data_IF_542711950866
#
_entry.id   IF_542711950866
#
_cell.length_a   1.000
_cell.length_b   1.000
_cell.length_c   1.000
_cell.angle_alpha   90.00
_cell.angle_beta   90.00
_cell.angle_gamma   90.00
#
_symmetry.space_group_name_H-M   'P 1'
#
loop_
_entity.id
_entity.type
_entity.pdbx_description
1 polymer ?
#
# COMPACT_ATOMS: atom_id res chain seq x y z
N UNK A 1 -102.30 60.36 -16.80
CA UNK A 1 -101.16 61.19 -17.06
C UNK A 1 -100.51 61.07 -15.63
N UNK A 2 -99.46 60.29 -15.50
CA UNK A 2 -98.48 59.76 -14.45
C UNK A 2 -97.32 60.62 -14.55
N UNK A 3 -96.98 61.35 -14.62
CA UNK A 3 -95.62 62.08 -14.84
C UNK A 3 -94.42 61.36 -14.21
N UNK A 4 -93.60 60.44 -14.53
CA UNK A 4 -92.53 59.77 -13.71
C UNK A 4 -91.70 61.63 -13.74
N UNK A 5 -91.29 61.27 -12.43
CA UNK A 5 -90.04 63.05 -11.98
C UNK A 5 -88.94 62.47 -12.67
N UNK A 6 -88.22 63.22 -13.21
CA UNK A 6 -86.88 62.67 -14.22
C UNK A 6 -85.95 62.13 -13.11
N UNK A 7 -86.00 62.84 -11.53
CA UNK A 7 -85.11 61.98 -10.85
C UNK A 7 -85.27 60.50 -9.87
N UNK A 8 -86.54 60.00 -10.33
CA UNK A 8 -86.54 58.46 -10.31
C UNK A 8 -86.10 57.70 -11.25
N UNK A 9 -86.30 57.95 -12.75
CA UNK A 9 -85.67 57.57 -13.87
C UNK A 9 -84.17 57.61 -13.36
N UNK A 10 -83.50 58.15 -12.99
CA UNK A 10 -81.66 58.62 -12.12
C UNK A 10 -81.19 57.89 -11.49
N UNK A 11 -82.51 57.15 -10.37
CA UNK A 11 -82.38 56.70 -9.01
C UNK A 11 -82.45 55.14 -9.92
N UNK A 12 -82.94 55.00 -10.79
CA UNK A 12 -82.90 53.35 -10.94
C UNK A 12 -81.91 53.41 -12.49
N UNK A 13 -81.38 54.32 -12.73
CA UNK A 13 -80.39 54.14 -14.06
C UNK A 13 -79.09 53.44 -13.16
N UNK A 14 -78.89 54.50 -12.01
CA UNK A 14 -78.08 54.07 -10.75
C UNK A 14 -77.76 53.45 -10.00
N UNK A 15 -79.32 52.57 -9.87
CA UNK A 15 -79.25 51.32 -9.00
C UNK A 15 -78.72 50.00 -10.12
N UNK A 16 -79.18 50.12 -11.32
CA UNK A 16 -79.08 49.18 -12.47
C UNK A 16 -77.65 49.18 -12.92
N UNK A 17 -76.96 50.13 -12.91
CA UNK A 17 -75.44 50.27 -12.87
C UNK A 17 -74.31 49.36 -11.89
N UNK A 18 -75.16 50.17 -10.36
CA UNK A 18 -74.53 49.21 -9.28
C UNK A 18 -74.90 47.75 -9.27
N UNK A 19 -76.03 47.29 -9.92
CA UNK A 19 -76.33 45.98 -9.85
C UNK A 19 -75.85 45.18 -11.12
N UNK A 20 -75.33 45.72 -12.10
CA UNK A 20 -74.09 45.30 -13.03
C UNK A 20 -72.79 45.38 -12.56
N UNK A 21 -72.43 46.38 -11.60
CA UNK A 21 -70.77 46.24 -10.95
C UNK A 21 -71.11 45.38 -10.12
N UNK A 22 -72.09 45.10 -9.19
CA UNK A 22 -71.63 44.21 -8.14
C UNK A 22 -71.95 42.49 -8.49
N UNK A 23 -73.02 42.47 -9.86
CA UNK A 23 -72.91 41.05 -10.56
C UNK A 23 -71.07 40.62 -11.16
N UNK A 24 -70.76 41.94 -11.90
CA UNK A 24 -69.93 41.41 -12.21
C UNK A 24 -68.55 40.92 -11.35
N UNK A 25 -68.69 41.58 -10.38
CA UNK A 25 -67.76 41.86 -9.12
C UNK A 25 -67.98 40.16 -8.85
N UNK A 26 -69.47 39.73 -8.20
CA UNK A 26 -69.10 38.30 -8.07
C UNK A 26 -68.83 37.20 -8.77
N UNK A 27 -68.88 37.65 -10.31
CA UNK A 27 -69.10 36.92 -11.47
C UNK A 27 -67.46 36.63 -11.80
N UNK A 28 -66.32 37.77 -11.73
CA UNK A 28 -64.91 37.54 -10.97
C UNK A 28 -64.53 37.00 -9.89
N UNK A 29 -65.15 36.99 -9.16
CA UNK A 29 -64.71 36.35 -7.48
C UNK A 29 -64.77 35.14 -7.86
N UNK A 30 -66.34 34.74 -8.19
CA UNK A 30 -66.29 33.40 -8.88
C UNK A 30 -65.24 32.50 -9.75
N UNK A 31 -64.89 33.41 -10.92
CA UNK A 31 -63.76 32.77 -11.79
C UNK A 31 -62.42 32.70 -11.42
N UNK A 32 -62.37 33.91 -10.13
CA UNK A 32 -60.84 33.94 -9.50
C UNK A 32 -60.84 32.93 -8.26
N UNK A 33 -61.80 32.35 -7.68
CA UNK A 33 -61.82 31.50 -6.41
C UNK A 33 -61.86 29.67 -7.24
N UNK A 34 -62.24 29.80 -8.49
CA UNK A 34 -62.47 28.68 -9.16
C UNK A 34 -60.82 28.46 -9.82
N UNK A 35 -60.33 29.69 -10.37
CA UNK A 35 -58.73 29.64 -10.68
C UNK A 35 -57.45 29.36 -9.19
N UNK A 36 -58.06 30.01 -8.60
CA UNK A 36 -56.96 29.90 -7.02
C UNK A 36 -56.91 28.13 -6.62
N UNK A 37 -57.99 27.38 -6.74
CA UNK A 37 -58.63 26.24 -6.18
C UNK A 37 -58.60 25.17 -7.07
N UNK A 38 -57.81 25.83 -9.09
CA UNK A 38 -57.03 24.27 -10.15
C UNK A 38 -56.10 24.86 -9.41
N UNK A 39 -55.20 26.29 -9.62
CA UNK A 39 -53.66 26.37 -9.34
C UNK A 39 -53.60 25.69 -8.10
N UNK A 40 -54.16 25.93 -6.35
CA UNK A 40 -53.76 25.17 -5.46
C UNK A 40 -53.93 23.34 -5.64
N UNK A 41 -55.06 23.19 -6.67
CA UNK A 41 -54.88 21.61 -6.36
C UNK A 41 -53.69 20.96 -7.84
N UNK A 42 -53.38 21.77 -8.47
CA UNK A 42 -52.20 21.76 -9.49
C UNK A 42 -50.66 21.74 -8.85
N UNK A 43 -50.53 22.57 -7.44
CA UNK A 43 -49.49 23.27 -7.07
C UNK A 43 -49.25 21.71 -5.70
N UNK A 44 -50.32 20.65 -4.98
CA UNK A 44 -50.23 19.83 -4.33
C UNK A 44 -49.63 18.61 -4.97
N UNK A 45 -49.23 18.62 -6.28
CA UNK A 45 -48.40 17.20 -6.85
C UNK A 45 -47.02 17.68 -7.21
N UNK A 46 -46.13 16.91 -6.28
CA UNK A 46 -44.71 17.68 -6.57
C UNK A 46 -44.45 17.53 -7.92
N UNK A 47 -43.30 18.38 -8.41
CA UNK A 47 -42.46 17.64 -9.35
C UNK A 47 -40.99 16.83 -8.71
N UNK A 48 -40.95 16.14 -9.17
CA UNK A 48 -39.95 14.96 -9.12
C UNK A 48 -38.76 14.71 -10.28
N UNK A 49 -37.51 15.16 -9.91
CA UNK A 49 -36.81 14.17 -11.07
C UNK A 49 -36.90 13.35 -10.92
N UNK A 50 -36.35 12.28 -12.22
CA UNK A 50 -36.83 10.42 -11.87
C UNK A 50 -35.03 10.11 -13.11
N UNK A 51 -34.84 9.94 -12.34
CA UNK A 51 -33.43 8.84 -12.80
C UNK A 51 -33.78 7.07 -13.07
N UNK A 52 -32.83 6.22 -14.04
CA UNK A 52 -32.81 5.21 -13.63
C UNK A 52 -31.57 4.41 -13.21
N UNK A 53 -31.32 3.96 -12.27
CA UNK A 53 -30.00 3.00 -12.14
C UNK A 53 -29.45 2.73 -13.28
N UNK A 54 -27.88 3.07 -13.31
CA UNK A 54 -26.91 2.15 -14.19
C UNK A 54 -26.30 1.27 -13.42
N UNK A 55 -25.86 0.38 -14.65
CA UNK A 55 -25.27 -0.73 -13.57
C UNK A 55 -23.78 0.40 -13.62
N UNK A 56 -23.08 -0.34 -12.00
CA UNK A 56 -22.13 -0.29 -11.31
C UNK A 56 -20.95 -0.36 -12.61
N UNK A 57 -19.63 0.26 -12.52
CA UNK A 57 -18.69 0.23 -13.00
C UNK A 57 -17.72 -1.51 -13.43
N UNK A 58 -17.30 -2.01 -14.30
CA UNK A 58 -17.29 -3.28 -14.31
C UNK A 58 -15.81 -3.74 -13.52
N UNK A 59 -15.33 -2.51 -13.16
CA UNK A 59 -14.03 -2.51 -12.53
C UNK A 59 -14.05 -1.48 -10.98
N UNK A 60 -13.65 -2.49 -10.25
CA UNK A 60 -12.80 -1.19 -9.08
C UNK A 60 -11.80 -1.05 -9.04
N UNK A 61 -11.72 0.19 -8.96
CA UNK A 61 -9.76 0.92 -9.25
C UNK A 61 -9.79 1.56 -7.72
N UNK A 62 -8.54 1.32 -7.04
CA UNK A 62 -7.81 2.11 -6.07
C UNK A 62 -6.81 2.24 -5.85
N UNK A 63 -6.47 4.00 -5.86
CA UNK A 63 -4.86 3.92 -6.07
C UNK A 63 -4.89 4.18 -4.67
N UNK A 64 -3.30 3.71 -4.21
CA UNK A 64 -3.03 4.43 -2.60
C UNK A 64 -1.46 4.18 -3.31
N UNK A 65 -0.95 4.97 -1.88
CA UNK A 65 0.33 5.19 -1.51
C UNK A 65 1.19 3.61 -1.02
N UNK A 66 2.15 3.56 -1.89
CA UNK A 66 3.43 2.66 -2.16
C UNK A 66 4.90 2.98 -1.52
N UNK A 67 5.72 2.16 -0.73
CA UNK A 67 6.82 2.30 -0.88
C UNK A 67 7.81 1.30 -1.23
N UNK A 68 8.70 1.50 -2.23
CA UNK A 68 9.89 0.34 -3.42
C UNK A 68 10.58 0.13 -2.04
N UNK A 69 11.22 -1.16 -1.55
CA UNK A 69 12.59 -1.42 -1.40
C UNK A 69 13.33 -2.86 -2.18
N UNK A 70 14.93 -2.51 -2.19
CA UNK A 70 14.96 -3.31 -2.84
C UNK A 70 15.14 -5.17 -2.52
N UNK A 71 15.13 -5.77 -3.34
CA UNK A 71 14.56 -7.30 -3.12
C UNK A 71 15.46 -7.48 -1.99
N UNK A 72 16.74 -7.72 -2.23
CA UNK A 72 17.40 -7.60 -0.60
C UNK A 72 18.59 -6.67 -0.59
N UNK A 73 18.58 -6.44 0.78
CA UNK A 73 19.28 -5.05 1.31
C UNK A 73 19.92 -5.85 2.67
N UNK A 74 21.14 -5.64 2.70
CA UNK A 74 22.24 -5.85 3.50
C UNK A 74 23.35 -4.89 4.17
N UNK A 75 22.78 -4.27 5.21
CA UNK A 75 23.60 -3.69 6.07
C UNK A 75 25.12 -4.50 6.63
N UNK A 76 26.35 -4.07 5.99
CA UNK A 76 27.54 -4.54 6.21
C UNK A 76 28.21 -3.92 7.47
N UNK A 77 28.65 -4.84 8.44
CA UNK A 77 29.18 -4.29 9.68
C UNK A 77 30.80 -4.96 9.98
N UNK A 78 31.53 -4.31 10.35
CA UNK A 78 32.83 -4.90 10.48
C UNK A 78 32.93 -6.07 11.74
N UNK A 79 33.61 -7.07 11.46
CA UNK A 79 33.75 -8.58 11.86
C UNK A 79 35.45 -8.35 13.35
N UNK A 80 35.91 -7.25 12.53
CA UNK A 80 37.18 -6.71 13.43
C UNK A 80 37.43 -5.68 13.41
N UNK A 81 38.19 -5.39 14.69
CA UNK A 81 38.50 -4.57 15.33
C UNK A 81 39.87 -3.97 14.08
N UNK A 82 39.67 -2.37 14.16
CA UNK A 82 40.92 -2.02 13.10
C UNK A 82 40.36 -0.62 12.95
N UNK A 83 41.47 0.39 11.71
CA UNK A 83 41.16 1.37 11.28
C UNK A 83 41.06 0.77 9.65
N UNK A 84 40.49 1.85 9.26
CA UNK A 84 40.17 1.71 7.26
C UNK A 84 40.98 2.20 6.81
N UNK A 85 41.92 1.14 6.09
CA UNK A 85 43.04 1.36 5.09
C UNK A 85 42.52 2.39 4.13
N UNK A 86 41.67 1.74 3.27
CA UNK A 86 40.99 1.94 2.34
C UNK A 86 39.56 1.64 1.63
N UNK A 87 38.89 2.12 1.15
CA UNK A 87 37.49 1.50 0.39
C UNK A 87 37.69 1.67 -1.13
N UNK A 88 36.95 0.77 -1.95
CA UNK A 88 37.31 0.39 -2.91
C UNK A 88 35.87 0.73 -3.91
N UNK A 89 34.65 0.59 -3.85
CA UNK A 89 33.38 0.85 -3.60
C UNK A 89 32.98 1.98 -3.35
N UNK A 90 32.19 3.17 -3.62
CA UNK A 90 31.53 4.10 -3.60
C UNK A 90 29.91 4.07 -3.69
N UNK A 91 28.93 4.79 -3.43
CA UNK A 91 27.65 5.27 -3.29
C UNK A 91 27.59 4.53 -5.35
N UNK A 92 26.11 4.31 -5.36
CA UNK A 92 26.30 3.78 -7.00
C UNK A 92 26.96 2.92 -7.56
N UNK A 93 27.97 2.53 -6.94
CA UNK A 93 28.79 1.00 -7.52
C UNK A 93 27.83 -0.05 -7.64
N UNK A 94 28.25 -0.87 -8.92
CA UNK A 94 27.71 -2.27 -9.40
C UNK A 94 29.22 -3.06 -8.65
N UNK A 95 28.44 -3.93 -7.93
CA UNK A 95 29.05 -5.28 -7.00
C UNK A 95 28.28 -6.23 -7.49
N UNK A 96 29.64 -7.44 -7.74
CA UNK A 96 29.49 -8.96 -7.39
C UNK A 96 29.59 -9.55 -6.39
N UNK A 97 29.09 -10.21 -6.00
CA UNK A 97 29.10 -11.25 -4.79
C UNK A 97 30.99 -11.35 -4.71
N UNK A 98 31.25 -11.63 -3.43
CA UNK A 98 32.38 -11.40 -2.98
C UNK A 98 33.29 -10.61 -3.74
N UNK A 99 33.13 -9.03 -4.16
CA UNK A 99 34.14 -7.44 -4.81
C UNK A 99 33.76 -7.58 -3.41
N UNK A 100 35.07 -6.85 -3.74
CA UNK A 100 35.76 -6.01 -2.32
C UNK A 100 35.65 -4.49 -2.50
N UNK A 101 34.75 -4.63 -0.75
CA UNK A 101 34.35 -3.01 -0.92
C UNK A 101 35.34 -2.24 -0.05
N UNK A 102 36.02 -2.80 1.03
CA UNK A 102 37.08 -1.86 1.73
C UNK A 102 37.78 -3.35 2.43
N UNK A 103 39.09 -2.75 2.88
CA UNK A 103 39.97 -2.94 3.63
C UNK A 103 40.67 -2.16 4.96
N UNK A 104 40.49 -3.06 6.44
CA UNK A 104 40.62 -2.67 7.79
C UNK A 104 42.34 -3.10 7.93
N UNK A 105 42.68 -2.29 8.22
CA UNK A 105 44.24 -2.45 8.93
C UNK A 105 44.17 -3.17 10.43
N UNK A 106 44.15 -4.25 10.99
CA UNK A 106 44.54 -4.72 11.89
C UNK A 106 45.68 -5.68 12.29
N UNK A 107 46.69 -4.26 13.32
CA UNK A 107 47.69 -4.42 13.36
C UNK A 107 47.99 -5.95 14.33
N UNK A 108 47.16 -5.58 15.66
CA UNK A 108 46.76 -6.67 16.94
C UNK A 108 46.85 -7.76 16.42
N UNK A 109 45.36 -8.15 15.37
CA UNK A 109 45.11 -9.19 15.01
C UNK A 109 46.46 -9.79 13.98
N UNK A 110 46.67 -9.26 13.33
CA UNK A 110 48.29 -9.97 12.46
C UNK A 110 49.06 -10.04 13.55
N UNK A 111 49.51 -9.39 14.63
CA UNK A 111 50.43 -9.68 15.53
C UNK A 111 49.95 -11.77 16.14
N UNK A 112 48.83 -11.17 16.60
CA UNK A 112 48.15 -12.61 17.35
C UNK A 112 48.20 -13.81 16.19
N UNK A 113 47.78 -13.62 15.16
CA UNK A 113 48.07 -14.72 13.94
C UNK A 113 49.27 -14.84 13.63
N UNK A 114 50.57 -14.13 13.63
CA UNK A 114 51.98 -14.44 13.66
C UNK A 114 52.44 -15.43 14.67
N UNK A 115 51.73 -14.74 16.37
CA UNK A 115 52.16 -15.62 17.55
C UNK A 115 51.56 -17.22 17.08
N UNK A 116 49.98 -17.29 16.74
CA UNK A 116 49.60 -18.68 16.66
C UNK A 116 49.73 -19.52 15.49
N UNK A 117 50.55 -18.63 14.24
CA UNK A 117 51.33 -19.63 13.68
C UNK A 117 52.93 -19.91 14.05
N UNK A 118 53.99 -19.13 15.14
CA UNK A 118 54.94 -19.61 15.87
C UNK A 118 54.78 -20.73 16.79
N UNK A 119 53.07 -20.94 17.99
CA UNK A 119 53.14 -21.49 18.95
C UNK A 119 52.64 -23.27 18.04
N UNK A 120 51.99 -23.07 16.97
CA UNK A 120 52.02 -24.04 16.46
C UNK A 120 53.13 -24.91 16.14
N UNK A 121 54.18 -23.98 15.01
CA UNK A 121 55.54 -24.52 15.02
C UNK A 121 56.42 -25.40 16.02
N UNK A 122 56.26 -24.81 17.36
CA UNK A 122 56.86 -25.05 18.54
C UNK A 122 55.81 -26.71 19.03
N UNK A 123 54.52 -26.36 18.99
CA UNK A 123 53.78 -27.91 18.98
C UNK A 123 53.98 -29.13 18.15
N UNK A 124 54.12 -28.36 16.97
CA UNK A 124 54.61 -29.40 15.71
C UNK A 124 56.15 -30.07 16.31
N UNK A 125 56.96 -29.22 16.21
CA UNK A 125 58.32 -29.12 16.68
C UNK A 125 58.26 -30.82 18.09
N UNK A 126 57.49 -30.52 19.06
CA UNK A 126 57.06 -31.26 20.30
C UNK A 126 56.58 -33.06 19.86
N UNK A 127 55.64 -32.14 18.96
CA UNK A 127 54.83 -33.88 18.47
C UNK A 127 56.10 -35.14 17.59
N UNK A 128 56.79 -34.02 17.20
CA UNK A 128 57.92 -35.34 16.12
C UNK A 128 58.84 -35.67 17.37
N UNK A 129 59.33 -35.08 18.09
CA UNK A 129 59.92 -35.33 18.96
C UNK A 129 59.66 -36.85 19.68
N UNK A 130 58.21 -36.49 20.08
CA UNK A 130 57.65 -37.27 20.87
C UNK A 130 57.55 -38.51 20.04
N UNK A 131 56.65 -38.65 18.83
CA UNK A 131 56.43 -39.73 17.70
C UNK A 131 57.84 -40.50 17.57
N UNK A 132 58.62 -40.15 17.12
CA UNK A 132 59.93 -40.36 17.00
C UNK A 132 60.57 -41.62 18.07
N UNK A 133 60.51 -40.45 19.74
CA UNK A 133 60.44 -41.57 20.85
C UNK A 133 59.96 -42.59 21.13
N UNK A 134 58.35 -42.71 20.93
CA UNK A 134 57.32 -43.72 21.33
C UNK A 134 57.50 -44.59 20.75
N UNK A 135 58.11 -44.00 19.14
CA UNK A 135 58.55 -45.07 18.04
C UNK A 135 59.75 -46.48 18.48
N UNK A 136 60.76 -45.40 18.77
CA UNK A 136 62.36 -45.63 19.35
C UNK A 136 61.88 -47.02 20.35
N UNK A 137 60.83 -46.40 21.42
CA UNK A 137 60.50 -47.22 22.59
C UNK A 137 59.43 -48.62 22.49
N UNK A 138 58.93 -48.58 21.39
CA UNK A 138 57.75 -49.45 20.53
C UNK A 138 58.69 -50.30 20.36
N UNK A 139 60.12 -49.85 20.08
CA UNK A 139 60.94 -51.27 18.89
C UNK A 139 61.60 -51.99 20.16
N UNK A 140 61.87 -50.84 20.97
CA UNK A 140 62.76 -51.96 22.49
C UNK A 140 62.03 -52.63 23.24
N UNK A 141 60.76 -52.53 22.84
CA UNK A 141 59.59 -53.20 24.07
C UNK A 141 59.09 -54.01 23.53
N UNK A 142 59.36 -54.46 22.31
CA UNK A 142 58.91 -55.49 21.38
C UNK A 142 60.20 -56.74 21.59
N UNK A 143 61.50 -55.92 21.93
CA UNK A 143 62.57 -57.24 22.17
C UNK A 143 63.16 -57.22 23.44
N UNK A 144 62.22 -56.64 24.30
CA UNK A 144 61.95 -56.79 25.70
C UNK A 144 63.03 -55.88 26.44
N UNK A 145 63.74 -55.15 25.48
CA UNK A 145 65.15 -54.71 26.40
C UNK A 145 64.08 -53.70 27.44
N UNK A 146 63.19 -52.90 27.48
CA UNK A 146 62.11 -52.22 27.97
C UNK A 146 61.37 -52.20 29.09
N UNK A 147 60.81 -51.78 30.16
CA UNK A 147 59.09 -52.32 30.76
C UNK A 147 58.32 -52.05 30.02
N UNK A 148 57.42 -52.89 29.91
CA UNK A 148 55.94 -52.17 29.54
C UNK A 148 55.44 -50.63 29.72
N UNK A 149 55.51 -50.25 31.44
CA UNK A 149 55.53 -49.07 31.67
C UNK A 149 55.90 -47.79 31.07
N UNK A 150 57.21 -48.28 30.95
CA UNK A 150 58.18 -47.42 30.15
C UNK A 150 57.63 -47.06 28.75
N UNK A 151 57.09 -48.08 28.04
CA UNK A 151 56.42 -48.06 26.84
C UNK A 151 55.46 -47.28 26.73
N UNK A 152 54.49 -47.35 27.88
CA UNK A 152 53.05 -47.09 28.15
C UNK A 152 53.02 -45.31 28.46
N UNK A 153 54.30 -44.63 29.12
CA UNK A 153 54.27 -43.35 29.51
C UNK A 153 54.52 -42.91 28.22
N UNK A 154 55.74 -43.14 27.32
CA UNK A 154 56.33 -42.64 25.84
C UNK A 154 54.73 -42.38 24.95
N UNK A 155 53.75 -43.84 24.83
CA UNK A 155 53.07 -43.87 23.99
C UNK A 155 51.50 -42.51 24.39
N UNK A 156 51.27 -42.47 26.06
CA UNK A 156 50.75 -41.26 26.44
C UNK A 156 51.34 -39.70 26.17
N UNK A 157 52.63 -39.55 26.23
CA UNK A 157 53.28 -38.60 26.11
C UNK A 157 53.62 -38.34 24.17
N UNK A 158 53.32 -38.98 23.70
CA UNK A 158 53.37 -39.02 22.01
C UNK A 158 51.72 -38.35 21.98
N UNK A 159 50.85 -39.17 22.58
CA UNK A 159 49.42 -38.66 22.27
C UNK A 159 49.07 -37.57 23.52
N UNK A 160 49.66 -37.02 24.01
CA UNK A 160 49.50 -35.59 24.59
C UNK A 160 50.03 -34.42 23.73
N UNK A 161 51.46 -34.85 23.37
CA UNK A 161 51.99 -34.02 22.30
C UNK A 161 50.86 -33.68 20.86
N UNK A 162 50.25 -35.06 20.47
CA UNK A 162 49.22 -34.75 19.39
C UNK A 162 48.27 -34.24 19.54
N UNK A 163 47.84 -34.13 20.94
CA UNK A 163 46.68 -33.37 21.37
C UNK A 163 46.81 -31.73 21.24
N UNK A 164 48.37 -31.42 22.11
CA UNK A 164 48.54 -29.89 21.93
C UNK A 164 49.06 -29.41 20.51
N UNK A 165 49.61 -30.02 18.97
CA UNK A 165 49.27 -29.96 18.18
C UNK A 165 47.82 -29.61 17.78
N UNK A 166 47.02 -30.10 17.71
CA UNK A 166 45.56 -30.21 17.51
C UNK A 166 45.07 -29.02 17.84
N UNK A 167 45.04 -28.74 18.70
CA UNK A 167 44.95 -27.52 19.78
C UNK A 167 45.43 -26.29 19.05
N UNK A 168 47.05 -26.32 18.82
CA UNK A 168 47.55 -24.99 18.24
C UNK A 168 46.92 -25.15 16.88
N UNK A 169 46.81 -26.08 15.99
CA UNK A 169 46.07 -25.96 14.65
C UNK A 169 44.64 -25.46 14.81
N UNK A 170 44.24 -25.34 15.57
CA UNK A 170 42.93 -25.43 15.60
C UNK A 170 42.62 -23.60 16.05
N UNK A 171 43.98 -23.33 16.67
CA UNK A 171 43.90 -21.79 17.19
C UNK A 171 44.49 -21.02 15.93
N UNK A 172 45.43 -21.51 15.18
CA UNK A 172 45.66 -20.82 13.92
C UNK A 172 44.79 -20.90 12.94
N UNK A 173 43.85 -21.98 12.68
CA UNK A 173 42.42 -22.16 12.05
C UNK A 173 41.65 -20.66 12.82
N UNK A 174 41.36 -20.60 13.99
CA UNK A 174 40.26 -19.23 14.40
C UNK A 174 40.80 -17.59 13.80
N UNK A 175 42.32 -17.75 14.15
CA UNK A 175 42.61 -16.92 13.57
C UNK A 175 42.75 -16.01 11.81
N UNK A 176 43.15 -17.33 11.42
CA UNK A 176 42.67 -17.33 9.91
C UNK A 176 41.66 -16.57 9.42
N UNK A 177 40.65 -17.41 10.03
CA UNK A 177 39.23 -16.90 9.76
C UNK A 177 38.81 -15.34 10.32
N UNK A 178 39.74 -15.12 10.88
CA UNK A 178 39.04 -13.44 11.73
C UNK A 178 40.13 -12.28 10.98
N UNK A 179 41.42 -13.12 10.14
CA UNK A 179 41.86 -12.34 9.34
C UNK A 179 41.37 -12.17 7.84
N UNK A 180 40.57 -12.96 7.46
CA UNK A 180 39.44 -13.12 6.45
C UNK A 180 38.76 -11.95 6.38
N UNK A 181 38.24 -11.34 7.92
CA UNK A 181 37.17 -10.46 7.67
C UNK A 181 37.98 -9.11 8.01
N UNK A 182 38.95 -8.85 7.46
CA UNK A 182 39.81 -7.57 7.39
C UNK A 182 39.33 -7.25 5.83
N UNK A 183 39.02 -8.49 5.13
CA UNK A 183 38.42 -7.75 3.49
C UNK A 183 36.74 -7.91 3.96
N UNK A 184 36.04 -6.54 3.40
CA UNK A 184 35.28 -6.03 3.49
C UNK A 184 34.16 -6.89 2.08
N UNK A 185 33.25 -7.48 1.35
CA UNK A 185 33.29 -8.00 0.67
C UNK A 185 31.70 -7.93 0.73
N UNK A 186 30.96 -7.71 -0.73
CA UNK A 186 29.64 -7.66 -1.19
C UNK A 186 29.11 -9.39 -0.81
N UNK A 187 28.00 -9.51 -0.57
CA UNK A 187 27.11 -10.74 0.12
C UNK A 187 26.52 -11.15 -1.46
N UNK A 188 26.01 -10.21 -2.22
CA UNK A 188 25.55 -10.95 -3.25
C UNK A 188 25.37 -9.60 -4.89
N UNK A 189 25.17 -10.18 -5.87
CA UNK A 189 24.83 -9.00 -6.73
C UNK A 189 24.20 -8.07 -6.15
N UNK A 190 24.61 -6.70 -6.64
CA UNK A 190 23.76 -5.51 -6.20
C UNK A 190 24.49 -4.01 -6.16
N UNK A 191 23.59 -2.62 -6.24
CA UNK A 191 24.39 -1.38 -5.86
C UNK A 191 24.69 -1.00 -4.45
N UNK A 192 26.07 -0.27 -4.26
CA UNK A 192 25.95 -0.07 -2.86
C UNK A 192 24.96 1.61 -2.49
N UNK A 193 24.12 1.22 -1.84
CA UNK A 193 23.41 2.32 -1.56
C UNK A 193 23.68 3.40 -0.57
N UNK A 194 24.71 3.00 0.76
CA UNK A 194 25.38 3.81 1.65
C UNK A 194 26.82 3.30 1.86
N UNK A 195 27.63 3.87 2.37
CA UNK A 195 29.11 4.28 2.23
C UNK A 195 28.91 5.12 3.67
N UNK A 196 29.81 4.26 4.89
CA UNK A 196 29.16 5.25 6.29
C UNK A 196 30.96 5.10 6.88
N UNK A 197 31.78 4.87 6.15
CA UNK A 197 33.33 4.95 6.20
C UNK A 197 34.25 5.47 5.68
N UNK A 198 35.38 6.55 6.03
CA UNK A 198 36.29 6.89 5.28
C UNK A 198 37.51 6.09 5.61
N UNK A 199 38.82 6.53 4.86
CA UNK A 199 40.13 6.51 5.17
C UNK A 199 40.69 7.01 6.20
N UNK A 200 41.10 6.27 7.72
CA UNK A 200 41.86 6.70 8.64
C UNK A 200 40.35 6.42 9.86
N UNK A 201 39.19 5.84 9.58
CA UNK A 201 38.28 5.49 10.51
C UNK A 201 38.31 4.29 11.36
N UNK A 202 38.07 4.54 12.51
CA UNK A 202 38.50 3.82 13.62
C UNK A 202 37.12 2.76 13.13
N UNK A 203 37.22 1.17 13.63
CA UNK A 203 35.91 0.43 12.98
C UNK A 203 36.34 -0.76 14.41
N UNK A 204 35.33 -1.14 14.89
CA UNK A 204 34.73 -1.97 16.45
C UNK A 204 34.16 -3.24 15.71
N UNK A 205 34.47 -4.43 16.17
CA UNK A 205 34.25 -5.39 15.89
C UNK A 205 32.68 -5.39 16.93
N UNK A 206 31.50 -5.68 15.93
CA UNK A 206 30.31 -5.59 15.76
C UNK A 206 29.78 -4.67 16.62
N UNK A 207 30.04 -3.28 16.36
CA UNK A 207 29.70 -2.24 16.50
C UNK A 207 29.71 -1.49 15.47
N UNK A 208 30.12 -1.81 14.16
CA UNK A 208 30.75 -0.95 13.28
C UNK A 208 31.37 0.49 13.20
N UNK A 209 31.28 1.23 12.27
CA UNK A 209 32.03 2.31 12.98
C UNK A 209 31.41 3.40 14.00
N UNK A 210 31.81 3.67 15.14
CA UNK A 210 31.36 4.27 16.41
C UNK A 210 31.03 5.73 15.54
N UNK A 211 29.37 6.18 15.64
CA UNK A 211 29.22 7.46 15.23
C UNK A 211 29.18 8.21 16.86
N UNK A 212 29.60 9.38 17.04
CA UNK A 212 29.23 10.44 17.65
C UNK A 212 28.14 9.80 19.15
N UNK A 213 27.24 9.09 19.15
CA UNK A 213 26.43 8.42 19.76
C UNK A 213 26.78 6.80 20.45
N UNK A 214 27.89 6.45 20.09
CA UNK A 214 27.78 5.09 20.43
C UNK A 214 26.91 3.88 19.79
N UNK A 215 25.92 4.22 18.69
CA UNK A 215 25.50 3.54 18.29
C UNK A 215 26.13 2.94 16.92
N UNK A 216 26.37 1.44 16.44
CA UNK A 216 26.62 0.47 15.32
C UNK A 216 26.00 0.99 14.02
N UNK A 217 26.92 1.67 13.25
CA UNK A 217 26.82 2.20 12.38
C UNK A 217 27.32 1.04 11.15
N UNK A 218 26.20 0.71 10.20
CA UNK A 218 26.86 0.06 9.08
C UNK A 218 28.27 0.50 8.19
N UNK A 219 28.73 -0.09 7.72
CA UNK A 219 30.27 0.23 7.02
C UNK A 219 29.56 0.50 6.01
N UNK A 220 28.72 -0.61 4.86
CA UNK A 220 28.40 -0.35 3.83
C UNK A 220 26.75 -0.78 3.79
N UNK A 221 25.88 -0.61 3.05
CA UNK A 221 24.74 -0.79 2.49
C UNK A 221 24.92 -1.42 0.74
N UNK A 222 24.59 -2.71 0.47
CA UNK A 222 24.51 -3.23 -0.93
C UNK A 222 23.06 -3.70 -0.79
N UNK A 223 22.61 -2.97 -1.79
CA UNK A 223 20.84 -3.72 -2.10
C UNK A 223 21.18 -4.34 -4.04
N UNK A 224 20.25 -5.23 -3.45
CA UNK A 224 19.84 -6.06 -4.77
C UNK A 224 18.39 -5.16 -5.85
N UNK A 225 19.05 -4.47 -6.96
CA UNK A 225 18.02 -3.76 -7.20
C UNK A 225 17.60 -4.33 -8.84
N UNK A 226 17.83 -6.16 -8.80
CA UNK A 226 17.06 -5.92 -9.94
C UNK A 226 15.82 -6.35 -10.55
N UNK A 227 14.70 -6.31 -9.07
CA UNK A 227 13.49 -6.44 -9.01
C UNK A 227 13.41 -5.44 -7.71
N UNK A 228 12.22 -5.53 -7.83
CA UNK A 228 11.81 -4.50 -6.61
C UNK A 228 10.54 -4.73 -5.82
N UNK A 229 10.83 -4.87 -4.32
CA UNK A 229 9.49 -4.91 -3.80
C UNK A 229 8.76 -3.82 -3.56
N UNK A 230 7.35 -3.38 -3.62
CA UNK A 230 6.55 -2.64 -3.52
C UNK A 230 5.97 -2.91 -2.31
N UNK A 231 5.60 -2.18 -1.13
CA UNK A 231 4.69 -2.95 -0.44
C UNK A 231 3.84 -1.87 -0.06
N UNK A 232 2.34 -1.83 -0.11
CA UNK A 232 1.16 -1.05 -0.38
C UNK A 232 0.78 -1.71 1.25
N UNK A 233 0.30 -0.20 1.60
CA UNK A 233 -1.09 -0.63 3.09
C UNK A 233 -2.56 -0.52 2.34
N UNK A 234 -3.06 -1.97 2.72
CA UNK A 234 -4.30 -2.24 2.08
C UNK A 234 -5.50 -2.09 2.88
N UNK A 235 -6.49 -1.26 3.37
CA UNK A 235 -7.59 -1.02 3.59
C UNK A 235 -8.44 -2.53 4.07
N UNK A 236 -8.91 -2.41 5.07
CA UNK A 236 -9.90 -3.69 5.38
C UNK A 236 -10.49 -4.02 3.98
N UNK A 237 -11.36 -3.22 4.38
CA UNK A 237 -12.74 -2.72 3.74
C UNK A 237 -12.42 -3.16 1.94
N UNK A 238 -11.04 -3.54 1.53
CA UNK A 238 -10.61 -3.50 -0.06
C UNK A 238 -10.05 -4.88 -0.01
N UNK A 239 -9.88 -5.76 1.06
CA UNK A 239 -8.72 -6.75 1.15
C UNK A 239 -9.36 -7.87 0.54
N UNK A 240 -10.64 -8.11 0.11
CA UNK A 240 -11.55 -9.43 -0.88
C UNK A 240 -10.31 -9.31 -1.97
N UNK A 241 -10.27 -8.08 -2.71
CA UNK A 241 -9.72 -7.77 -3.90
C UNK A 241 -8.08 -8.61 -3.86
N UNK A 242 -7.37 -8.73 -2.91
CA UNK A 242 -6.21 -9.21 -2.41
C UNK A 242 -6.25 -10.78 -2.90
N UNK A 243 -6.02 -10.95 -4.19
CA UNK A 243 -5.99 -12.60 -5.01
C UNK A 243 -5.06 -12.74 -5.46
N UNK A 244 -4.15 -13.97 -5.66
CA UNK A 244 -3.19 -14.52 -6.55
C UNK A 244 -3.26 -14.19 -7.77
N UNK A 245 -2.64 -13.58 -8.78
CA UNK A 245 -2.73 -12.90 -10.10
C UNK A 245 -3.47 -11.45 -10.12
N UNK A 246 -3.63 -10.84 -8.93
CA UNK A 246 -3.61 -9.46 -9.82
C UNK A 246 -2.43 -8.84 -9.80
N UNK A 247 -2.83 -7.91 -10.69
CA UNK A 247 -1.82 -6.79 -11.36
C UNK A 247 -1.59 -5.29 -10.68
N UNK A 248 -0.91 -4.73 -10.21
CA UNK A 248 -1.11 -3.64 -9.77
C UNK A 248 -0.20 -2.36 -10.60
N UNK A 249 -0.82 -1.38 -11.37
CA UNK A 249 -0.48 -0.11 -12.10
C UNK A 249 0.36 0.38 -11.24
N UNK A 250 1.78 0.95 -11.40
CA UNK A 250 2.47 1.59 -10.50
C UNK A 250 2.80 2.76 -11.44
N UNK A 251 2.63 3.81 -11.03
CA UNK A 251 3.24 5.54 -11.12
C UNK A 251 4.34 5.35 -10.12
N UNK A 252 5.78 6.64 -10.52
CA UNK A 252 6.40 6.68 -9.51
C UNK A 252 7.06 8.71 -9.90
N UNK A 253 7.13 9.00 -8.86
CA UNK A 253 6.87 10.87 -9.30
C UNK A 253 7.92 11.03 -9.89
N UNK A 254 9.31 10.13 -10.21
CA UNK A 254 10.25 10.32 -11.47
C UNK A 254 10.30 10.25 -12.32
N UNK A 255 8.99 9.38 -12.83
CA UNK A 255 8.98 8.62 -14.12
C UNK A 255 7.51 9.00 -14.41
N UNK A 256 6.55 10.45 -14.11
CA UNK A 256 4.94 10.42 -14.49
C UNK A 256 4.70 9.63 -15.79
N UNK A 257 5.36 9.89 -16.83
CA UNK A 257 4.79 9.58 -17.90
C UNK A 257 4.92 7.88 -18.10
N UNK A 258 5.16 6.91 -16.89
CA UNK A 258 5.80 5.54 -16.97
C UNK A 258 4.99 5.13 -15.71
N UNK A 259 4.50 3.69 -16.71
CA UNK A 259 3.95 2.83 -15.53
C UNK A 259 4.48 1.58 -15.62
N UNK A 260 4.50 1.27 -14.36
CA UNK A 260 5.34 -0.24 -14.22
C UNK A 260 3.91 -1.24 -13.84
N UNK A 261 4.08 -2.48 -14.41
CA UNK A 261 3.29 -3.65 -14.09
C UNK A 261 4.17 -4.12 -12.65
N UNK A 262 3.24 -4.60 -12.14
CA UNK A 262 3.77 -4.73 -10.26
C UNK A 262 2.86 -6.12 -10.25
N UNK A 263 3.42 -7.14 -9.62
CA UNK A 263 2.85 -8.43 -9.68
C UNK A 263 2.60 -8.88 -8.07
N UNK A 264 1.24 -9.22 -7.79
CA UNK A 264 1.12 -9.70 -6.63
C UNK A 264 2.09 -10.60 -5.65
N UNK A 265 2.84 -10.25 -4.90
CA UNK A 265 3.98 -11.38 -4.51
C UNK A 265 2.84 -12.21 -3.27
N UNK A 266 2.45 -11.44 -1.90
CA UNK A 266 1.85 -11.85 -0.90
C UNK A 266 1.07 -10.78 -0.34
N UNK A 267 0.52 -11.35 0.87
CA UNK A 267 -0.38 -10.37 1.93
C UNK A 267 0.10 -10.99 3.38
N UNK A 268 0.42 -9.84 4.46
CA UNK A 268 0.48 -10.00 5.52
C UNK A 268 -1.03 -10.54 6.07
N UNK A 269 -0.77 -11.48 6.62
CA UNK A 269 -2.32 -12.63 6.94
C UNK A 269 -2.77 -11.98 8.80
N UNK A 270 -2.89 -10.34 8.26
CA UNK A 270 -2.80 -9.79 9.62
C UNK A 270 -3.39 -7.72 9.54
N UNK A 271 -4.21 -7.86 10.12
CA UNK A 271 -4.40 -6.21 9.92
C UNK A 271 -3.65 -5.27 11.12
N UNK A 272 -3.10 -4.38 10.94
CA UNK A 272 -2.59 -3.29 11.75
C UNK A 272 -3.50 -2.60 12.43
N UNK A 273 -3.89 -3.02 14.51
CA UNK A 273 -4.81 -2.67 14.69
C UNK A 273 -5.29 -0.80 14.87
N UNK A 274 -4.02 -0.12 14.46
CA UNK A 274 -4.05 1.45 14.51
C UNK A 274 -4.58 1.87 13.50
N UNK A 275 -4.28 1.60 11.90
CA UNK A 275 -3.92 1.69 10.66
C UNK A 275 -5.46 1.39 9.79
N UNK A 276 -5.99 -0.09 10.47
CA UNK A 276 -6.27 -0.99 10.01
C UNK A 276 -6.61 -1.42 8.42
N UNK A 277 -5.33 -1.49 8.28
CA UNK A 277 -4.39 -1.75 6.93
C UNK A 277 -3.88 -3.11 6.87
N UNK A 278 -3.61 -3.64 5.73
CA UNK A 278 -2.97 -4.95 5.68
C UNK A 278 -1.91 -4.73 4.83
N UNK A 279 -0.43 -5.07 4.89
CA UNK A 279 0.67 -4.84 4.60
C UNK A 279 0.16 -6.30 3.12
N UNK A 280 0.20 -5.83 1.58
CA UNK A 280 0.82 -5.97 0.19
C UNK A 280 1.58 -5.99 -0.05
N UNK A 281 2.34 -7.22 -0.20
CA UNK A 281 3.31 -6.60 -1.53
C UNK A 281 3.63 -7.18 -2.85
N UNK A 282 3.79 -6.22 -3.52
CA UNK A 282 4.32 -6.84 -5.42
C UNK A 282 5.78 -6.89 -5.62
N UNK A 283 5.97 -7.63 -6.47
CA UNK A 283 7.30 -7.58 -7.45
C UNK A 283 7.14 -6.75 -8.09
N UNK A 284 7.70 -5.71 -8.84
CA UNK A 284 7.96 -4.93 -10.40
C UNK A 284 9.70 -5.28 -10.68
N UNK A 285 9.59 -5.65 -12.05
CA UNK A 285 11.00 -6.36 -12.73
C UNK A 285 11.79 -4.65 -12.64
N UNK A 286 12.70 -4.55 -12.27
CA UNK A 286 13.60 -3.21 -12.17
C UNK A 286 15.01 -3.47 -13.41
N UNK A 287 15.01 -4.66 -14.49
CA UNK A 287 16.04 -4.88 -15.14
C UNK A 287 16.76 -3.54 -15.83
N UNK A 288 15.70 -2.42 -15.75
CA UNK A 288 16.45 -1.34 -16.27
C UNK A 288 17.21 -0.39 -15.29
N UNK A 289 17.16 -0.79 -13.76
CA UNK A 289 17.73 0.67 -12.68
C UNK A 289 16.92 1.33 -12.50
N UNK A 290 15.69 1.74 -13.18
CA UNK A 290 15.30 2.67 -12.86
C UNK A 290 14.43 3.15 -11.58
N UNK A 291 14.43 2.28 -11.33
CA UNK A 291 13.90 2.59 -9.66
C UNK A 291 14.29 2.07 -8.81
N UNK A 292 14.16 3.34 -7.66
CA UNK A 292 15.40 2.99 -6.83
C UNK A 292 14.51 2.49 -4.93
N UNK A 293 15.37 1.56 -4.57
CA UNK A 293 15.34 2.22 -3.08
C UNK A 293 15.12 3.03 -2.03
N UNK A 294 13.58 2.66 -1.71
CA UNK A 294 13.35 4.29 -0.79
C UNK A 294 12.29 5.14 -1.45
N UNK A 295 11.84 4.64 -2.78
CA UNK A 295 11.19 5.84 -3.06
C UNK A 295 9.62 5.38 -3.03
N UNK A 296 8.74 6.53 -2.84
CA UNK A 296 7.34 6.47 -2.95
C UNK A 296 6.84 6.11 -4.26
N UNK A 297 5.62 5.76 -3.98
CA UNK A 297 4.90 5.16 -5.42
C UNK A 297 3.37 5.32 -5.23
N UNK A 298 2.77 5.62 -6.32
CA UNK A 298 1.11 5.88 -6.38
C UNK A 298 1.21 4.05 -6.93
N UNK A 299 -0.07 3.12 -6.44
CA UNK A 299 0.03 1.92 -6.79
C UNK A 299 -1.96 1.85 -7.32
N UNK A 300 -2.08 2.21 -8.41
CA UNK A 300 -3.36 1.65 -8.74
C UNK A 300 -3.66 -0.03 -8.94
N UNK A 301 -4.86 -0.48 -8.15
CA UNK A 301 -5.18 -2.02 -7.69
C UNK A 301 -6.28 -1.99 -8.59
N UNK A 302 -6.32 -2.90 -9.82
CA UNK A 302 -7.79 -2.71 -10.14
C UNK A 302 -8.36 -4.16 -10.01
N UNK A 303 -9.49 -4.38 -9.94
CA UNK A 303 -10.36 -5.80 -9.58
C UNK A 303 -11.85 -5.90 -10.00
N UNK A 304 -11.90 -6.84 -10.92
CA UNK A 304 -13.45 -6.90 -10.92
C UNK A 304 -14.70 -6.35 -10.25
N UNK A 305 -15.63 -5.41 -10.38
CA UNK A 305 -16.71 -5.58 -9.41
C UNK A 305 -17.68 -7.11 -9.52
N UNK A 306 -18.55 -6.76 -8.48
CA UNK A 306 -19.33 -7.55 -8.08
C UNK A 306 -20.32 -7.20 -9.25
N UNK A 307 -21.37 -8.51 -9.86
CA UNK A 307 -21.83 -8.28 -10.28
C UNK A 307 -23.46 -7.95 -10.11
N UNK A 308 -24.18 -7.39 -10.59
CA UNK A 308 -25.74 -7.04 -10.19
C UNK A 308 -25.74 -5.61 -9.20
N UNK A 309 -24.66 -4.36 -9.35
CA UNK A 309 -24.36 -3.68 -8.22
C UNK A 309 -25.15 -2.48 -9.02
N UNK A 310 -26.01 -1.71 -8.77
CA UNK A 310 -26.53 -0.55 -9.45
C UNK A 310 -25.76 0.56 -8.82
N UNK A 311 -25.64 1.47 -9.90
CA UNK A 311 -25.48 3.32 -9.28
C UNK A 311 -26.62 4.10 -9.18
N UNK A 312 -26.71 4.92 -8.38
CA UNK A 312 -27.91 5.90 -8.00
C UNK A 312 -27.13 7.05 -7.61
N UNK A 313 -27.53 8.31 -8.02
CA UNK A 313 -27.14 9.62 -6.79
C UNK A 313 -27.48 9.72 -5.78
N UNK A 314 -26.66 9.93 -4.61
CA UNK A 314 -26.37 10.05 -3.32
C UNK A 314 -27.56 10.50 -2.87
N UNK A 315 -28.06 11.88 -3.25
CA UNK A 315 -29.02 12.75 -3.28
C UNK A 315 -30.59 11.99 -3.39
N UNK A 316 -30.15 10.43 -4.09
CA UNK A 316 -32.18 9.73 -3.95
C UNK A 316 -32.23 9.18 -2.49
N UNK A 317 -31.35 8.83 -1.84
CA UNK A 317 -30.99 8.16 -0.94
C UNK A 317 -31.99 8.48 0.37
N UNK A 318 -32.90 7.95 1.30
CA UNK A 318 -34.26 8.27 1.95
C UNK A 318 -33.56 7.78 2.94
N UNK A 319 -33.48 7.81 4.44
CA UNK A 319 -33.40 7.34 5.33
C UNK A 319 -34.89 7.57 6.22
N UNK A 320 -35.44 6.47 6.71
CA UNK A 320 -36.74 6.35 7.19
C UNK A 320 -36.55 5.04 8.23
N UNK A 321 -37.63 5.14 9.33
CA UNK A 321 -37.83 4.10 10.56
C UNK A 321 -37.46 2.56 9.91
N UNK A 322 -37.61 2.11 9.01
CA UNK A 322 -36.96 0.99 8.48
C UNK A 322 -35.87 0.53 7.48
N UNK A 323 -35.11 1.78 7.49
CA UNK A 323 -33.43 1.84 6.86
C UNK A 323 -33.35 2.85 5.94
N UNK A 324 -32.63 2.22 5.05
CA UNK A 324 -32.16 3.07 4.02
C UNK A 324 -32.80 2.32 2.83
N UNK A 325 -33.87 3.48 2.20
CA UNK A 325 -34.89 3.28 1.25
C UNK A 325 -34.22 4.28 0.06
N UNK A 326 -35.59 3.92 -1.33
CA UNK A 326 -35.24 4.98 -2.48
C UNK A 326 -37.07 5.08 -2.61
N UNK A 327 -37.23 6.49 -2.78
CA UNK A 327 -38.58 6.40 -3.29
C UNK A 327 -38.25 6.21 -5.17
N UNK A 328 -39.68 5.21 -5.41
CA UNK A 328 -39.04 4.69 -6.66
C UNK A 328 -41.09 5.61 -7.35
N UNK A 329 -41.14 5.65 -8.63
CA UNK A 329 -42.50 5.80 -9.45
C UNK A 329 -42.44 4.70 -10.00
N UNK A 330 -44.18 4.38 -10.34
CA UNK A 330 -44.90 3.74 -11.34
C UNK A 330 -44.89 3.91 -12.06
N UNK A 331 -45.74 3.62 -13.05
CA UNK A 331 -46.30 3.97 -14.32
C UNK A 331 -47.77 5.28 -14.34
N UNK A 332 -48.52 5.06 -13.34
CA UNK A 332 -49.42 6.03 -12.74
C UNK A 332 -49.48 6.70 -11.96
N UNK A 333 -47.46 7.44 -11.78
CA UNK A 333 -47.34 8.45 -11.12
C UNK A 333 -47.19 8.34 -9.67
N UNK A 334 -47.40 7.00 -8.91
CA UNK A 334 -47.72 6.81 -7.54
C UNK A 334 -45.76 6.56 -7.25
N UNK A 335 -45.85 7.13 -5.94
CA UNK A 335 -44.51 6.94 -5.23
C UNK A 335 -44.75 5.69 -4.40
N UNK A 336 -43.40 4.96 -4.55
CA UNK A 336 -43.31 3.79 -3.55
C UNK A 336 -41.67 4.02 -2.86
N UNK A 337 -41.80 3.52 -1.59
CA UNK A 337 -40.92 3.65 -1.09
C UNK A 337 -40.17 1.80 -0.99
N UNK A 338 -39.02 2.18 -1.56
CA UNK A 338 -38.15 0.58 -1.54
C UNK A 338 -37.10 0.22 -0.68
N UNK A 339 -37.24 -0.67 0.46
CA UNK A 339 -35.64 -1.04 0.94
C UNK A 339 -34.32 -1.43 -0.03
N UNK A 340 -33.19 -0.54 0.23
CA UNK A 340 -32.34 -1.18 -0.43
C UNK A 340 -30.94 -1.48 0.53
N UNK A 341 -30.24 -2.39 0.03
CA UNK A 341 -28.84 -2.69 0.43
C UNK A 341 -27.47 -1.69 -0.31
N UNK A 342 -27.62 -1.11 0.33
CA UNK A 342 -26.20 -0.18 0.33
C UNK A 342 -25.11 -0.52 0.06
N UNK A 343 -24.27 -0.37 -0.84
CA UNK A 343 -22.67 -0.56 -0.80
C UNK A 343 -22.01 0.29 -0.57
N UNK A 344 -21.01 0.75 -1.57
CA UNK A 344 -20.13 2.01 -1.15
C UNK A 344 -20.83 2.95 -1.17
N UNK A 345 -20.30 4.34 -0.90
CA UNK A 345 -20.75 5.68 -0.82
C UNK A 345 -19.83 6.49 -1.48
N UNK A 346 -19.93 7.33 -2.07
CA UNK A 346 -19.09 8.49 -2.79
C UNK A 346 -20.25 9.94 -2.95
N UNK A 347 -19.62 10.73 -2.89
CA UNK A 347 -20.12 12.44 -2.88
C UNK A 347 -21.28 12.24 -3.94
N UNK A 348 -21.20 12.02 -5.14
CA UNK A 348 -21.76 11.68 -6.41
C UNK A 348 -22.78 10.49 -6.52
N UNK A 349 -22.51 9.76 -5.86
CA UNK A 349 -23.14 8.49 -6.38
C UNK A 349 -23.30 7.49 -5.13
N UNK A 350 -23.81 6.46 -5.22
CA UNK A 350 -24.23 5.37 -4.36
C UNK A 350 -24.20 4.01 -4.63
N UNK A 351 -23.54 3.16 -4.61
CA UNK A 351 -24.23 1.42 -5.19
C UNK A 351 -24.71 0.97 -4.58
N UNK A 352 -26.13 0.11 -4.96
CA UNK A 352 -27.27 -0.14 -4.55
C UNK A 352 -26.83 -1.94 -5.20
N UNK A 353 -26.42 -2.78 -3.81
CA UNK A 353 -26.46 -3.86 -3.81
C UNK A 353 -27.72 -5.14 -4.23
N UNK A 354 -28.11 -4.33 -3.41
CA UNK A 354 -30.16 -5.53 -3.55
C UNK A 354 -31.30 -4.37 -3.58
N UNK A 355 -32.24 -4.93 -4.01
CA UNK A 355 -33.75 -3.96 -3.94
C UNK A 355 -33.47 -3.07 -5.22
N UNK A 356 -32.79 -3.04 -6.22
CA UNK A 356 -33.20 -1.91 -7.44
C UNK A 356 -33.03 -2.97 -8.30
N UNK A 357 -34.05 -2.73 -9.55
CA UNK A 357 -34.29 -3.21 -10.94
C UNK A 357 -33.70 -2.74 -11.90
N UNK A 358 -33.35 -3.03 -13.01
CA UNK A 358 -32.40 -1.59 -13.66
C UNK A 358 -33.85 -1.07 -14.40
N UNK A 359 -35.21 -0.90 -14.47
CA UNK A 359 -36.00 -0.25 -15.35
C UNK A 359 -36.70 0.48 -13.99
N UNK A 360 -36.08 0.59 -12.39
CA UNK A 360 -36.88 1.23 -11.81
C UNK A 360 -36.78 2.71 -12.07
N UNK A 361 -37.82 3.32 -11.61
CA UNK A 361 -37.92 5.26 -12.41
C UNK A 361 -37.37 5.56 -10.74
N UNK A 362 -36.47 5.81 -10.04
CA UNK A 362 -35.98 6.24 -8.65
C UNK A 362 -35.83 8.16 -8.69
N UNK A 363 -36.45 8.69 -7.74
CA UNK A 363 -36.80 10.08 -7.80
C UNK A 363 -35.46 10.44 -7.19
N UNK A 364 -34.85 11.53 -7.48
CA UNK A 364 -33.77 12.19 -7.50
C UNK A 364 -33.93 13.24 -6.24
N UNK A 365 -33.34 13.58 -5.16
CA UNK A 365 -33.94 14.72 -3.90
C UNK A 365 -35.02 14.73 -3.69
N UNK A 366 -36.23 13.16 -3.46
CA UNK A 366 -37.34 13.65 -3.40
C UNK A 366 -37.45 14.66 -2.16
N UNK A 367 -38.75 15.37 -2.29
CA UNK A 367 -39.13 16.13 -1.04
C UNK A 367 -39.21 15.39 0.21
N UNK A 368 -39.16 16.10 1.58
CA UNK A 368 -39.47 15.77 2.21
C UNK A 368 -40.97 15.28 3.17
N UNK A 369 -41.87 16.23 2.44
CA UNK A 369 -43.21 15.53 2.52
C UNK A 369 -43.94 14.51 1.93
N UNK A 370 -43.29 13.92 0.99
CA UNK A 370 -43.41 13.07 -0.01
C UNK A 370 -43.78 11.43 0.56
N UNK A 371 -45.07 11.01 0.39
CA UNK A 371 -45.77 10.06 1.78
C UNK A 371 -45.70 9.10 0.63
N UNK A 372 -45.51 7.47 0.89
CA UNK A 372 -46.35 6.56 0.14
C UNK A 372 -47.45 6.38 -0.40
N UNK A 373 -47.60 5.96 -1.35
CA UNK A 373 -48.57 6.21 -2.66
C UNK A 373 -49.05 7.62 -3.07
N UNK A 374 -48.21 8.58 -2.68
CA UNK A 374 -48.32 9.63 -3.54
C UNK A 374 -48.24 10.33 -4.43
N UNK A 375 -49.38 11.04 -5.27
CA UNK A 375 -49.01 11.19 -6.46
C UNK A 375 -47.80 12.49 -6.78
N UNK A 376 -47.16 12.03 -7.99
CA UNK A 376 -46.03 12.78 -8.31
C UNK A 376 -46.01 13.43 -9.91
N UNK A 377 -45.70 14.22 -10.47
CA UNK A 377 -45.43 14.72 -11.87
C UNK A 377 -43.71 14.32 -12.22
N UNK A 378 -43.19 13.54 -12.96
CA UNK A 378 -42.36 13.48 -13.30
C UNK A 378 -41.78 14.61 -14.29
N UNK A 379 -40.26 14.99 -13.74
CA UNK A 379 -39.79 16.25 -14.70
C UNK A 379 -38.60 15.03 -15.53
N UNK A 380 -37.93 15.46 -16.37
CA UNK A 380 -37.13 14.95 -16.85
C UNK A 380 -35.70 16.10 -16.02
N UNK A 381 -34.13 14.89 -15.57
CA UNK A 381 -33.37 16.35 -14.65
C UNK A 381 -32.95 16.48 -15.57
N UNK A 382 -32.29 17.88 -14.90
CA UNK A 382 -31.66 19.28 -16.31
C UNK A 382 -30.31 18.79 -16.02
N UNK A 383 -29.81 19.42 -17.70
CA UNK A 383 -28.60 18.62 -18.34
C UNK A 383 -27.60 18.83 -17.40
N UNK A 384 -26.34 18.09 -16.76
CA UNK A 384 -25.65 17.91 -15.73
C UNK A 384 -25.35 17.49 -14.36
N UNK A 385 -26.87 16.97 -14.31
CA UNK A 385 -27.13 16.03 -13.04
C UNK A 385 -25.94 14.25 -12.96
N UNK A 386 -25.37 14.26 -14.12
CA UNK A 386 -25.36 13.19 -14.43
C UNK A 386 -24.07 12.42 -15.22
N UNK A 387 -23.23 13.26 -15.16
CA UNK A 387 -21.68 13.73 -15.73
C UNK A 387 -20.86 12.28 -14.79
N UNK A 388 -20.72 11.07 -15.09
CA UNK A 388 -19.47 10.85 -14.81
C UNK A 388 -17.82 11.05 -14.40
N UNK A 389 -18.08 10.71 -13.49
CA UNK A 389 -15.94 11.42 -13.26
C UNK A 389 -15.33 11.14 -14.11
N UNK A 390 -15.82 10.12 -15.36
CA UNK A 390 -14.74 9.15 -15.92
C UNK A 390 -14.67 9.78 -17.18
N UNK A 391 -15.82 10.77 -17.47
CA UNK A 391 -15.69 11.44 -19.05
C UNK A 391 -14.51 12.70 -19.14
N UNK A 392 -14.16 13.50 -18.15
CA UNK A 392 -13.22 14.12 -17.92
C UNK A 392 -11.39 14.01 -18.18
N UNK A 393 -11.56 12.81 -18.27
CA UNK A 393 -9.89 12.60 -18.62
C UNK A 393 -9.63 12.28 -19.82
N UNK A 394 -10.82 11.95 -20.66
CA UNK A 394 -10.96 11.48 -22.14
C UNK A 394 -10.72 12.89 -23.64
N UNK A 395 -10.71 13.99 -22.82
CA UNK A 395 -11.04 14.70 -23.75
C UNK A 395 -9.75 16.20 -23.82
N UNK A 396 -8.86 16.03 -23.09
CA UNK A 396 -7.74 16.89 -22.69
C UNK A 396 -6.50 16.30 -23.25
N UNK A 397 -6.86 15.76 -24.53
CA UNK A 397 -5.69 14.98 -25.36
C UNK A 397 -5.41 14.88 -26.77
N UNK A 398 -6.22 16.20 -27.51
CA UNK A 398 -6.11 16.47 -28.50
C UNK A 398 -6.54 18.17 -29.05
N UNK A 399 -5.57 18.93 -28.85
CA UNK A 399 -5.80 20.17 -29.31
C UNK A 399 -4.00 21.17 -28.59
N UNK A 400 -2.80 21.09 -29.24
CA UNK A 400 -2.04 21.96 -29.57
C UNK A 400 -1.08 21.53 -30.15
N UNK A 401 -0.74 21.89 -31.14
CA UNK A 401 0.36 22.17 -32.41
C UNK A 401 1.33 22.83 -31.84
#
# INVERSE_FOLDING_TARGET
MFGFSKGRIFILLLATVIMADITYLLVQRAHNTVRIQQDAAYDQVPDVAVVQPKPAPPTLSMTLPGTLSAWYEAPIYAQVSGYVKMWYRDYGAVVKKGDLLAEINTPRLDAEYAQAQADLKVAQAKYDLAAITATRWRAMGQSQAVSGQSVSVQNANEQSAKAELEAAEHKVAQYQAMVHFKSIEAPFDGVVIARNINVGDYVGAGSGSMNANGTASELFTVADTHAMRLFVSVPETFSSILKSGLVAKVTVPQFPNTVFDAKFLTIAKGFDPNTRTVITEFSIDNMGQKLWPGSFASVTLTAPAEKGVYTIPTGALVFQEHGMQVATVDTQQITHYRNITVGRMSDAYTEVSAGLSPDDRIINNPPADLMEGGKVRTVEPAKGYLSTPNAAAAENGDDDE
#
